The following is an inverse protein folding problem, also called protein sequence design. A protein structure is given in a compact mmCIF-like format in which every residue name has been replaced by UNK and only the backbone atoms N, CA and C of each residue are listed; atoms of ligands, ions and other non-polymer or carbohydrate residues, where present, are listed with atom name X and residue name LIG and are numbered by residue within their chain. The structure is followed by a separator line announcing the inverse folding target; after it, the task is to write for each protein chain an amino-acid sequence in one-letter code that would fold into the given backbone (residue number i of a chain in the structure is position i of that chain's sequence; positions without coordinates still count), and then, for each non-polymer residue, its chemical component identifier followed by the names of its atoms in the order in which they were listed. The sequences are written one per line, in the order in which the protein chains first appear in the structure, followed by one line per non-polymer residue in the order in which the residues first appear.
data_IF_718930020084
#
_entry.id   IF_718930020084
#
_cell.length_a   1.000
_cell.length_b   1.000
_cell.length_c   1.000
_cell.angle_alpha   90.00
_cell.angle_beta   90.00
_cell.angle_gamma   90.00
#
_symmetry.space_group_name_H-M   'P 1'
#
loop_
_entity.id
_entity.type
_entity.pdbx_description
1 polymer ?
#
# COMPACT_ATOMS: atom_id res chain seq x y z
N UNK A 1 8.12 20.50 12.53
CA UNK A 1 7.94 19.43 11.76
C UNK A 1 8.84 19.15 10.56
N UNK A 2 9.80 18.56 10.81
CA UNK A 2 10.94 18.08 9.57
C UNK A 2 10.66 16.76 8.72
N UNK A 3 9.78 16.98 7.56
CA UNK A 3 9.64 15.99 6.66
C UNK A 3 9.91 15.93 5.73
N UNK A 4 10.61 14.78 4.91
CA UNK A 4 11.05 14.78 3.91
C UNK A 4 11.10 13.40 3.16
N UNK A 5 11.12 13.45 1.69
CA UNK A 5 11.23 11.97 1.51
C UNK A 5 12.68 11.73 0.59
N UNK A 6 13.11 10.72 0.42
CA UNK A 6 14.46 10.32 0.16
C UNK A 6 14.25 9.33 -1.03
N UNK A 7 15.85 9.41 -1.32
CA UNK A 7 16.10 8.02 -2.40
C UNK A 7 17.35 7.55 -2.61
N UNK A 8 17.61 5.86 -2.09
CA UNK A 8 18.44 5.67 -2.74
C UNK A 8 18.83 4.78 -3.52
N UNK A 9 19.63 5.45 -5.16
CA UNK A 9 19.91 4.75 -6.32
C UNK A 9 20.16 3.76 -6.22
N UNK A 10 21.43 3.04 -5.37
CA UNK A 10 22.35 2.03 -5.58
C UNK A 10 21.17 1.41 -4.99
N UNK A 11 20.40 0.95 -4.09
CA UNK A 11 19.64 0.23 -3.19
C UNK A 11 18.17 0.01 -4.11
N UNK A 12 18.03 0.81 -4.91
CA UNK A 12 17.27 1.28 -5.40
C UNK A 12 15.99 1.44 -4.59
N UNK A 13 15.82 2.48 -3.56
CA UNK A 13 14.82 2.22 -2.63
C UNK A 13 14.14 3.92 -2.23
N UNK A 14 13.38 4.16 -1.48
CA UNK A 14 12.80 5.54 -2.10
C UNK A 14 11.89 5.26 -0.60
N UNK A 15 11.26 6.67 0.08
CA UNK A 15 10.35 6.56 1.15
C UNK A 15 10.32 7.98 1.40
N UNK A 16 10.04 7.91 2.99
CA UNK A 16 9.90 9.36 3.33
C UNK A 16 10.09 9.34 5.31
N UNK A 17 10.39 10.10 5.65
CA UNK A 17 11.11 10.54 6.70
C UNK A 17 9.96 11.32 7.62
N UNK A 18 9.32 11.13 8.87
CA UNK A 18 8.62 11.86 9.34
C UNK A 18 9.23 12.24 11.04
N UNK A 19 9.64 13.53 10.87
CA UNK A 19 9.88 13.98 12.55
C UNK A 19 11.04 12.86 13.37
N UNK A 20 11.78 12.71 12.21
CA UNK A 20 12.56 11.51 12.65
C UNK A 20 12.26 10.44 12.80
N UNK A 21 11.29 9.85 12.19
CA UNK A 21 10.59 8.75 11.98
C UNK A 21 10.70 8.28 10.43
N UNK A 22 10.95 6.94 10.65
CA UNK A 22 10.97 6.30 9.14
C UNK A 22 9.29 5.90 8.81
N UNK A 23 8.80 6.85 8.08
CA UNK A 23 6.89 6.21 7.23
C UNK A 23 6.86 5.74 6.18
N UNK A 24 7.61 5.63 5.97
CA UNK A 24 7.61 4.81 4.37
C UNK A 24 9.05 4.49 3.66
N UNK A 25 8.96 3.00 3.21
CA UNK A 25 10.35 2.73 2.34
C UNK A 25 9.40 1.69 1.66
N UNK A 26 10.43 1.60 0.17
CA UNK A 26 9.82 1.51 -0.66
C UNK A 26 10.84 0.77 -1.69
N UNK A 27 10.85 -0.21 -2.47
CA UNK A 27 11.80 -0.54 -3.41
C UNK A 27 10.80 -0.62 -4.98
N UNK A 28 12.44 -0.22 -5.91
CA UNK A 28 11.47 0.41 -7.03
C UNK A 28 10.74 -0.97 -7.87
N UNK A 29 9.54 -0.73 -8.42
CA UNK A 29 8.70 -1.74 -9.22
C UNK A 29 9.47 -1.50 -10.27
N UNK A 30 9.74 -2.70 -11.61
CA UNK A 30 10.17 -2.72 -13.17
C UNK A 30 8.47 -2.88 -13.31
N UNK A 31 7.15 -3.56 -13.06
CA UNK A 31 6.16 -3.55 -13.72
C UNK A 31 5.05 -2.50 -12.81
N UNK A 32 5.05 -1.88 -11.69
CA UNK A 32 4.49 -1.68 -11.54
C UNK A 32 3.23 -0.46 -11.90
N UNK A 33 2.48 -0.22 -12.51
CA UNK A 33 2.00 1.17 -12.87
C UNK A 33 2.28 0.59 -14.04
N UNK A 34 2.72 0.01 -14.76
CA UNK A 34 2.57 -0.17 -16.61
C UNK A 34 1.99 -0.64 -17.15
N UNK A 35 1.44 -0.13 -18.34
CA UNK A 35 -0.04 -0.59 -19.23
C UNK A 35 0.58 -1.03 -20.44
N UNK A 36 -0.14 -2.31 -20.51
CA UNK A 36 -0.06 -3.55 -21.27
C UNK A 36 -1.02 -3.71 -22.39
N UNK A 37 -0.99 -3.95 -23.27
CA UNK A 37 -1.87 -4.70 -24.17
C UNK A 37 -1.72 -6.24 -23.92
N UNK A 38 -2.48 -7.05 -23.27
CA UNK A 38 -2.53 -8.38 -22.82
C UNK A 38 -3.32 -9.17 -23.20
N UNK A 39 -2.81 -10.80 -23.55
CA UNK A 39 -3.46 -11.40 -23.99
C UNK A 39 -5.12 -12.30 -22.92
N UNK A 40 -5.73 -12.42 -22.94
CA UNK A 40 -6.69 -13.27 -22.55
C UNK A 40 -6.58 -14.64 -22.84
N UNK A 41 -5.78 -15.69 -21.67
CA UNK A 41 -5.80 -16.86 -21.91
C UNK A 41 -5.98 -17.89 -21.12
N UNK A 42 -6.99 -17.26 -20.29
CA UNK A 42 -8.28 -18.10 -19.31
C UNK A 42 -8.98 -17.35 -18.80
N UNK A 43 -10.53 -17.58 -18.82
CA UNK A 43 -11.66 -17.04 -17.46
C UNK A 43 -11.78 -17.84 -16.52
N UNK A 44 -13.01 -17.07 -15.39
CA UNK A 44 -13.59 -17.65 -14.45
C UNK A 44 -15.11 -16.95 -14.61
N UNK A 45 -15.81 -17.35 -14.76
CA UNK A 45 -17.42 -17.06 -15.69
C UNK A 45 -17.79 -16.03 -13.98
N UNK A 46 -18.22 -17.39 -13.15
CA UNK A 46 -18.64 -17.63 -11.68
C UNK A 46 -18.31 -16.02 -11.27
N UNK A 47 -17.05 -15.40 -11.30
CA UNK A 47 -16.76 -14.34 -10.48
C UNK A 47 -15.93 -13.30 -11.66
N UNK A 48 -16.41 -13.18 -12.99
CA UNK A 48 -16.34 -12.36 -13.90
C UNK A 48 -14.46 -11.69 -14.51
N UNK A 49 -13.72 -12.95 -13.93
CA UNK A 49 -12.27 -12.46 -13.75
C UNK A 49 -11.73 -13.49 -14.76
N UNK A 50 -10.43 -12.83 -15.15
CA UNK A 50 -10.00 -13.33 -16.49
C UNK A 50 -8.12 -13.76 -16.09
N UNK A 51 -7.85 -14.54 -16.60
CA UNK A 51 -5.96 -15.04 -16.41
C UNK A 51 -5.46 -13.78 -17.52
N UNK A 52 -4.51 -13.02 -17.73
CA UNK A 52 -4.15 -12.47 -19.06
C UNK A 52 -2.49 -12.86 -18.71
N UNK A 53 -2.08 -12.92 -19.88
CA UNK A 53 -0.49 -13.01 -20.31
C UNK A 53 -0.18 -11.55 -21.03
N UNK A 54 0.76 -10.72 -19.77
CA UNK A 54 1.17 -9.56 -20.14
C UNK A 54 2.45 -9.32 -20.57
N UNK A 55 3.45 -10.10 -20.35
CA UNK A 55 4.78 -10.04 -20.48
C UNK A 55 5.46 -11.44 -21.32
N UNK A 56 6.70 -11.91 -21.28
CA UNK A 56 7.02 -12.81 -21.85
C UNK A 56 6.87 -13.82 -20.75
N UNK A 57 5.97 -14.50 -21.05
CA UNK A 57 5.26 -16.29 -20.24
C UNK A 57 4.87 -15.51 -18.61
N UNK A 58 4.40 -14.10 -18.59
CA UNK A 58 4.26 -13.49 -16.97
C UNK A 58 3.05 -13.51 -16.99
N UNK A 59 1.69 -13.85 -16.21
CA UNK A 59 0.87 -13.97 -16.23
C UNK A 59 0.12 -12.87 -14.93
N UNK A 60 -0.93 -12.26 -15.32
CA UNK A 60 -1.91 -11.72 -14.23
C UNK A 60 -3.26 -11.56 -13.94
N UNK A 61 -3.90 -11.79 -12.96
CA UNK A 61 -5.33 -11.50 -12.67
C UNK A 61 -6.12 -10.20 -13.05
N UNK A 62 -7.53 -10.58 -13.82
CA UNK A 62 -8.12 -9.00 -14.09
C UNK A 62 -9.51 -9.59 -13.11
N UNK A 63 -9.98 -8.51 -12.78
CA UNK A 63 -11.54 -8.81 -12.11
C UNK A 63 -12.10 -7.70 -13.01
N UNK A 64 -13.24 -7.60 -14.04
CA UNK A 64 -13.91 -6.95 -14.86
C UNK A 64 -15.28 -7.53 -15.32
N UNK A 65 -16.32 -6.34 -14.81
CA UNK A 65 -17.57 -6.69 -15.34
C UNK A 65 -18.12 -6.59 -16.95
N UNK A 66 -16.37 -6.47 -18.22
CA UNK A 66 -16.84 -6.36 -19.31
C UNK A 66 -16.26 -7.79 -19.49
N UNK A 67 -17.07 -8.19 -20.40
CA UNK A 67 -17.40 -9.79 -21.15
C UNK A 67 -15.66 -9.47 -21.81
N UNK A 68 -15.36 -10.54 -21.88
CA UNK A 68 -13.82 -11.25 -22.77
C UNK A 68 -14.26 -12.63 -23.47
N UNK A 69 -13.14 -12.49 -24.72
CA UNK A 69 -13.40 -14.09 -24.82
C UNK A 69 -11.92 -14.59 -24.80
N UNK A 70 -11.30 -15.71 -24.63
CA UNK A 70 -9.82 -16.45 -24.82
C UNK A 70 -9.61 -15.73 -26.27
N UNK A 71 -8.19 -15.58 -26.31
CA UNK A 71 -7.85 -14.97 -27.48
C UNK A 71 -7.95 -13.45 -27.70
N UNK A 72 -8.46 -12.28 -26.66
CA UNK A 72 -8.72 -10.67 -27.15
C UNK A 72 -7.84 -10.67 -26.21
N UNK A 73 -7.64 -9.12 -27.20
CA UNK A 73 -6.72 -7.78 -26.86
C UNK A 73 -7.03 -7.21 -25.78
N UNK A 74 -7.16 -6.96 -24.86
CA UNK A 74 -7.29 -6.40 -23.12
C UNK A 74 -5.99 -5.21 -22.71
N UNK A 75 -6.33 -3.67 -22.63
CA UNK A 75 -6.04 -2.45 -22.52
C UNK A 75 -5.64 -2.81 -21.11
N UNK A 76 -4.79 -2.96 -20.16
CA UNK A 76 -4.53 -2.88 -18.98
C UNK A 76 -3.41 -2.53 -18.13
N UNK A 77 -3.54 -1.93 -17.08
CA UNK A 77 -2.30 -1.15 -16.09
C UNK A 77 -2.02 -2.52 -14.87
N UNK A 78 -1.04 -2.59 -14.64
CA UNK A 78 -0.80 -3.43 -13.10
C UNK A 78 -1.41 -2.42 -12.51
N UNK A 79 -1.85 -3.03 -11.34
CA UNK A 79 -1.98 -1.96 -10.15
C UNK A 79 -1.60 -2.99 -8.65
N UNK A 80 -0.94 -3.77 -8.84
CA UNK A 80 -0.94 -4.79 -7.95
C UNK A 80 0.63 -5.60 -8.40
N UNK A 81 1.77 -5.77 -7.86
CA UNK A 81 2.85 -7.22 -8.32
C UNK A 81 2.31 -8.57 -8.04
N UNK A 82 2.69 -9.26 -8.46
CA UNK A 82 2.72 -11.16 -8.17
C UNK A 82 3.56 -10.89 -6.56
N UNK A 83 3.03 -11.67 -5.88
CA UNK A 83 3.55 -11.73 -4.40
C UNK A 83 2.93 -13.08 -3.52
N UNK A 84 3.86 -13.41 -3.23
CA UNK A 84 3.79 -15.10 -2.49
C UNK A 84 3.19 -15.96 -3.73
N UNK A 85 1.77 -16.77 -3.73
CA UNK A 85 1.82 -17.64 -4.47
C UNK A 85 0.37 -16.89 -5.27
N UNK A 86 0.15 -15.28 -5.70
CA UNK A 86 -0.72 -14.32 -5.94
C UNK A 86 0.04 -13.99 -7.29
N UNK A 87 -0.83 -14.20 -8.29
CA UNK A 87 -0.77 -13.15 -9.58
C UNK A 87 -0.67 -11.76 -9.57
N UNK A 88 0.37 -11.17 -10.05
CA UNK A 88 -0.12 -9.94 -10.40
C UNK A 88 -1.42 -9.23 -10.82
N UNK A 89 -2.41 -8.05 -9.95
CA UNK A 89 -3.38 -7.69 -10.53
C UNK A 89 -3.42 -6.86 -11.63
N UNK A 90 -4.04 -6.94 -12.62
CA UNK A 90 -4.55 -5.78 -13.70
C UNK A 90 -5.78 -5.23 -13.33
N UNK A 91 -5.86 -4.33 -14.09
CA UNK A 91 -7.16 -2.87 -14.16
C UNK A 91 -7.20 -2.19 -15.77
N UNK A 92 -8.21 -2.62 -16.46
CA UNK A 92 -8.93 -2.30 -17.58
C UNK A 92 -9.10 -0.73 -17.39
N UNK A 93 -9.35 -0.26 -16.08
CA UNK A 93 -9.89 0.61 -15.93
C UNK A 93 -8.50 1.37 -15.72
N UNK A 94 -7.23 1.45 -16.29
CA UNK A 94 -5.99 2.31 -15.96
C UNK A 94 -5.94 3.54 -16.54
N UNK A 95 -4.62 4.68 -15.34
CA UNK A 95 -5.01 5.82 -15.22
C UNK A 95 -3.45 6.22 -16.02
N UNK A 96 -3.91 7.32 -16.59
CA UNK A 96 -2.78 7.97 -16.97
C UNK A 96 -2.63 9.35 -17.01
N UNK A 97 -1.67 10.18 -16.38
CA UNK A 97 -1.78 11.32 -16.24
C UNK A 97 -0.21 11.91 -17.02
N UNK A 98 -0.57 13.46 -16.84
CA UNK A 98 0.80 14.34 -17.48
C UNK A 98 1.02 15.34 -16.26
N UNK A 99 1.77 16.29 -16.33
CA UNK A 99 2.27 17.17 -15.52
C UNK A 99 0.46 18.04 -14.28
N UNK A 100 -0.41 18.44 -15.41
CA UNK A 100 -1.53 19.50 -15.33
C UNK A 100 -2.49 18.12 -14.63
N UNK A 101 -2.83 16.66 -15.80
CA UNK A 101 -3.86 16.12 -14.98
C UNK A 101 -3.92 15.15 -15.22
N UNK A 102 -4.75 14.06 -14.65
CA UNK A 102 -5.27 12.42 -14.78
C UNK A 102 -6.30 12.10 -15.33
N UNK A 103 -6.39 11.01 -15.67
CA UNK A 103 -7.43 10.71 -16.03
C UNK A 103 -7.66 9.05 -15.98
N UNK A 104 -8.73 8.36 -15.97
CA UNK A 104 -9.31 7.20 -16.11
C UNK A 104 -10.21 6.72 -17.00
N UNK A 105 -9.56 5.57 -17.73
CA UNK A 105 -10.39 5.11 -19.00
C UNK A 105 -11.61 5.09 -19.01
N UNK A 106 -12.59 4.93 -17.47
CA UNK A 106 -13.75 4.47 -17.37
C UNK A 106 -14.41 5.55 -16.51
N UNK A 107 -13.80 5.97 -15.04
CA UNK A 107 -13.68 7.77 -14.49
C UNK A 107 -14.24 8.49 -15.31
N UNK A 108 -14.80 9.37 -14.78
CA UNK A 108 -15.37 10.51 -15.51
C UNK A 108 -15.86 10.82 -16.76
N UNK A 109 -16.01 9.55 -17.09
CA UNK A 109 -16.64 9.92 -18.92
C UNK A 109 -15.21 9.50 -19.29
N UNK A 110 -14.35 9.22 -18.44
CA UNK A 110 -12.88 9.19 -19.22
C UNK A 110 -12.40 10.51 -19.78
N UNK A 111 -12.78 11.73 -19.24
CA UNK A 111 -11.71 13.11 -19.31
C UNK A 111 -11.19 13.43 -18.04
N UNK A 112 -10.20 14.09 -18.70
CA UNK A 112 -9.23 14.20 -17.61
C UNK A 112 -9.58 14.98 -16.50
N UNK A 113 -9.48 15.23 -15.61
CA UNK A 113 -9.07 16.09 -14.24
C UNK A 113 -8.06 16.56 -13.86
N UNK A 114 -8.40 17.72 -13.49
CA UNK A 114 -7.16 18.96 -12.66
C UNK A 114 -6.66 18.34 -11.64
N UNK A 115 -5.55 18.35 -11.62
CA UNK A 115 -5.09 17.63 -10.60
C UNK A 115 -4.94 18.78 -9.21
N UNK A 116 -5.04 19.02 -8.28
CA UNK A 116 -4.69 19.82 -6.71
C UNK A 116 -3.81 20.29 -7.48
N UNK A 117 -3.55 22.14 -7.21
CA UNK A 117 -2.78 23.17 -7.09
C UNK A 117 -2.27 23.66 -8.56
N UNK A 118 -3.07 22.99 -9.90
CA UNK A 118 -2.74 23.29 -10.76
C UNK A 118 -3.59 23.81 -11.77
N UNK A 119 -3.12 24.79 -12.65
CA UNK A 119 -3.82 25.60 -13.65
C UNK A 119 -3.94 25.13 -14.95
N UNK A 120 -5.10 25.23 -15.50
CA UNK A 120 -5.90 24.54 -16.49
C UNK A 120 -4.69 25.02 -17.90
N UNK A 121 -4.87 23.81 -18.39
CA UNK A 121 -3.73 23.82 -19.94
C UNK A 121 -4.00 22.82 -20.64
N UNK A 122 -4.84 23.30 -22.01
CA UNK A 122 -5.47 23.00 -23.05
C UNK A 122 -4.62 21.90 -23.49
N UNK A 123 -3.51 22.53 -23.83
CA UNK A 123 -2.15 21.44 -24.99
C UNK A 123 -2.41 20.10 -23.90
N UNK A 124 -2.13 20.03 -22.14
CA UNK A 124 -1.52 18.86 -21.89
C UNK A 124 -3.03 18.42 -21.53
N UNK A 125 -3.94 18.70 -21.70
CA UNK A 125 -5.81 18.06 -21.49
C UNK A 125 -5.72 17.66 -22.46
N UNK A 126 -5.10 18.11 -24.16
CA UNK A 126 -5.44 17.21 -25.33
C UNK A 126 -4.38 16.30 -25.20
N UNK A 127 -3.34 16.52 -25.26
CA UNK A 127 -2.67 15.20 -25.33
C UNK A 127 -2.78 14.15 -24.43
N UNK A 128 -3.56 14.30 -23.14
CA UNK A 128 -3.87 13.29 -22.35
C UNK A 128 -4.96 12.01 -23.12
N UNK A 129 -6.19 13.00 -23.86
CA UNK A 129 -7.00 12.22 -24.20
C UNK A 129 -5.94 11.97 -25.40
N UNK A 130 -5.58 12.09 -26.35
CA UNK A 130 -5.25 11.30 -27.59
C UNK A 130 -4.32 10.31 -27.46
N UNK A 131 -3.16 10.35 -26.13
CA UNK A 131 -2.68 9.21 -25.12
C UNK A 131 -3.59 8.21 -24.92
N UNK A 132 -5.04 8.91 -24.27
CA UNK A 132 -5.93 7.84 -24.14
C UNK A 132 -6.37 6.78 -25.97
N UNK A 133 -6.45 7.87 -26.63
CA UNK A 133 -7.01 6.77 -27.96
C UNK A 133 -5.89 6.38 -28.56
N UNK A 134 -5.03 6.39 -28.54
CA UNK A 134 -3.84 5.97 -29.21
C UNK A 134 -3.83 4.33 -27.76
N UNK A 135 -3.35 4.46 -26.59
CA UNK A 135 -4.00 3.15 -25.69
C UNK A 135 -5.13 2.30 -26.35
N UNK A 136 -6.25 2.96 -26.53
CA UNK A 136 -7.30 2.20 -26.68
C UNK A 136 -7.77 1.65 -27.81
N UNK A 137 -6.60 2.28 -29.22
CA UNK A 137 -6.68 1.83 -30.44
C UNK A 137 -5.63 0.25 -30.69
N UNK A 138 -4.94 0.03 -29.42
CA UNK A 138 -4.03 -1.22 -29.44
C UNK A 138 -4.94 -2.35 -28.96
N UNK A 139 -6.16 -2.10 -28.60
CA UNK A 139 -6.90 -3.44 -28.47
C UNK A 139 -7.39 -3.72 -29.72
N UNK A 140 -7.48 -3.17 -31.11
CA UNK A 140 -7.83 -3.72 -32.56
C UNK A 140 -6.47 -4.28 -32.94
N UNK A 141 -4.94 -4.57 -32.65
CA UNK A 141 -4.52 -5.34 -33.21
C UNK A 141 -4.34 -6.60 -32.53
N UNK A 142 -3.13 -7.40 -33.27
CA UNK A 142 -3.23 -9.29 -32.80
C UNK A 142 -2.68 -9.36 -31.43
N UNK A 143 -3.63 -9.91 -30.75
CA UNK A 143 -3.44 -10.47 -29.37
C UNK A 143 -2.25 -11.03 -29.13
N UNK A 144 -1.12 -10.38 -29.00
CA UNK A 144 -0.17 -10.93 -28.41
C UNK A 144 0.77 -9.48 -27.53
N UNK A 145 1.06 -9.81 -26.27
CA UNK A 145 1.42 -9.21 -25.26
C UNK A 145 2.68 -8.40 -25.90
N UNK A 146 2.15 -6.62 -25.05
CA UNK A 146 2.84 -5.88 -25.86
C UNK A 146 2.87 -5.07 -24.27
N UNK A 147 3.98 -4.08 -23.88
CA UNK A 147 4.29 -3.40 -23.32
C UNK A 147 4.19 -2.10 -24.04
N UNK A 148 3.27 -0.96 -23.69
CA UNK A 148 2.50 0.17 -24.21
C UNK A 148 3.24 1.12 -23.71
N UNK A 149 2.81 1.56 -22.19
CA UNK A 149 3.99 2.49 -21.68
C UNK A 149 4.34 2.36 -19.84
N UNK A 150 5.59 2.44 -20.40
CA UNK A 150 6.03 2.55 -18.45
C UNK A 150 5.72 3.53 -18.00
N UNK A 151 5.75 3.22 -16.35
CA UNK A 151 5.64 3.83 -15.25
C UNK A 151 6.86 4.20 -14.37
N UNK A 152 7.72 5.23 -14.02
CA UNK A 152 8.25 5.30 -12.90
C UNK A 152 7.49 5.20 -11.69
N UNK A 153 7.77 4.38 -10.59
CA UNK A 153 6.81 4.20 -9.44
C UNK A 153 7.41 5.71 -8.75
N UNK A 154 8.52 5.60 -8.61
CA UNK A 154 9.03 7.01 -7.62
C UNK A 154 8.85 8.26 -8.41
N UNK A 155 8.69 8.63 -9.32
CA UNK A 155 8.57 9.81 -10.13
C UNK A 155 7.09 9.90 -9.77
N UNK A 156 6.29 9.11 -9.83
CA UNK A 156 4.72 9.22 -9.28
C UNK A 156 4.99 9.66 -7.80
N UNK A 157 5.48 8.79 -6.62
CA UNK A 157 5.93 9.14 -5.74
C UNK A 157 6.74 10.70 -5.43
N UNK A 158 7.68 10.92 -6.10
CA UNK A 158 7.99 12.20 -5.52
C UNK A 158 6.99 13.26 -6.04
N UNK A 159 5.69 13.15 -7.05
CA UNK A 159 4.82 14.15 -7.53
C UNK A 159 3.94 14.15 -6.58
N UNK A 160 3.23 13.04 -6.08
CA UNK A 160 2.81 13.25 -4.72
C UNK A 160 2.70 14.03 -3.41
N UNK A 161 3.87 14.00 -3.51
CA UNK A 161 4.85 14.25 -1.98
C UNK A 161 5.75 15.90 -2.32
N UNK A 162 5.44 16.96 -3.89
CA UNK A 162 6.27 17.43 -4.39
C UNK A 162 6.46 18.66 -3.50
N UNK A 163 5.53 18.75 -2.03
CA UNK A 163 6.03 19.96 -1.09
C UNK A 163 6.52 19.40 -0.07
N UNK A 164 7.26 18.65 -0.41
CA UNK A 164 8.29 18.00 0.46
C UNK A 164 10.22 17.87 -0.32
N UNK A 165 10.52 17.90 0.54
CA UNK A 165 12.40 18.05 0.13
C UNK A 165 12.88 16.75 -0.27
N UNK A 166 13.08 16.56 -1.14
CA UNK A 166 13.43 14.87 -1.50
C UNK A 166 15.47 15.46 -1.30
N UNK A 167 15.67 14.26 -0.66
CA UNK A 167 17.24 13.96 -0.51
C UNK A 167 17.84 12.78 -0.61
N UNK A 168 18.83 12.96 -1.78
CA UNK A 168 19.68 11.74 -1.68
C UNK A 168 20.53 11.22 -0.22
N UNK A 169 20.25 9.63 -0.14
CA UNK A 169 20.77 9.38 1.34
C UNK A 169 21.17 7.41 0.88
N UNK A 170 21.80 7.09 1.75
CA UNK A 170 21.88 5.04 2.31
C UNK A 170 21.54 5.29 2.89
N UNK A 171 20.61 4.03 2.03
CA UNK A 171 19.64 3.26 3.48
C UNK A 171 20.27 2.42 4.43
N UNK A 172 21.41 1.88 4.30
CA UNK A 172 22.36 1.03 5.01
C UNK A 172 23.02 1.74 6.05
N UNK A 173 23.40 3.04 5.82
CA UNK A 173 24.60 3.77 6.76
C UNK A 173 22.99 4.92 6.95
N UNK A 174 21.79 5.02 6.81
CA UNK A 174 21.26 6.35 7.59
C UNK A 174 20.73 5.62 9.09
N UNK A 175 20.60 6.33 10.10
CA UNK A 175 20.54 5.62 11.18
C UNK A 175 19.00 5.80 11.20
N UNK A 176 18.32 6.27 10.95
CA UNK A 176 16.78 6.16 11.42
C UNK A 176 16.39 5.20 10.21
N UNK A 177 16.91 4.86 9.35
CA UNK A 177 16.25 3.93 8.52
C UNK A 177 16.94 2.45 8.78
N UNK A 178 18.27 2.42 9.26
CA UNK A 178 18.75 1.23 9.64
C UNK A 178 17.94 0.82 11.29
N UNK A 179 18.31 1.83 11.77
CA UNK A 179 17.41 1.39 13.23
C UNK A 179 15.45 0.59 12.69
N UNK A 180 14.93 0.97 12.40
CA UNK A 180 13.63 1.07 12.20
C UNK A 180 13.52 -0.14 10.99
N UNK A 181 14.86 -0.31 10.45
CA UNK A 181 15.04 -1.63 9.42
C UNK A 181 15.23 -3.07 10.85
N UNK A 182 15.91 -3.38 11.93
CA UNK A 182 16.43 -3.68 13.14
C UNK A 182 15.03 -4.27 13.59
N UNK A 183 14.21 -2.54 14.20
CA UNK A 183 12.88 -2.74 14.57
C UNK A 183 12.09 -3.99 13.70
N UNK A 184 12.36 -3.84 12.65
CA UNK A 184 11.34 -4.93 11.65
C UNK A 184 11.46 -5.88 11.92
N UNK A 185 12.71 -6.52 12.00
CA UNK A 185 12.90 -7.73 12.22
C UNK A 185 12.64 -8.73 13.64
N UNK A 186 12.41 -7.57 14.63
CA UNK A 186 12.03 -7.98 15.68
C UNK A 186 10.45 -8.14 15.63
N UNK A 187 9.75 -9.49 16.12
CA UNK A 187 8.60 -9.56 16.73
C UNK A 187 8.08 -8.75 17.98
N UNK A 188 8.57 -8.88 18.63
CA UNK A 188 8.34 -7.62 20.01
C UNK A 188 9.44 -6.24 19.89
N UNK A 189 8.45 -5.28 20.24
CA UNK A 189 8.64 -3.95 20.12
C UNK A 189 8.83 -3.12 21.44
N UNK A 190 9.20 -2.19 21.33
CA UNK A 190 9.06 -1.43 22.62
C UNK A 190 8.87 0.03 22.43
N UNK A 191 7.92 0.14 23.10
CA UNK A 191 7.36 1.97 23.17
C UNK A 191 7.49 2.17 24.85
N UNK A 192 9.05 3.42 24.91
CA UNK A 192 9.02 3.45 26.90
C UNK A 192 8.93 1.71 27.45
N UNK A 193 8.11 1.82 28.59
CA UNK A 193 8.20 0.85 29.20
C UNK A 193 7.08 -0.88 28.49
N UNK A 194 6.67 -0.14 28.03
CA UNK A 194 5.15 -0.88 27.24
C UNK A 194 5.64 -1.43 25.85
N UNK A 195 4.94 -2.91 25.55
CA UNK A 195 5.74 -3.28 24.08
C UNK A 195 4.25 -4.37 23.59
N UNK A 196 4.76 -4.31 22.18
CA UNK A 196 3.27 -5.13 21.74
C UNK A 196 4.34 -5.91 21.12
N UNK A 197 3.73 -7.37 21.07
CA UNK A 197 4.27 -8.82 19.47
C UNK A 197 3.64 -8.45 18.26
N UNK A 198 3.99 -8.33 17.60
CA UNK A 198 3.26 -8.43 16.10
C UNK A 198 3.86 -9.91 15.71
N UNK A 199 2.65 -10.78 15.03
CA UNK A 199 2.63 -11.56 14.07
C UNK A 199 2.00 -11.70 13.57
N UNK A 200 2.89 -11.69 12.13
CA UNK A 200 1.97 -11.27 10.68
C UNK A 200 2.16 -12.81 10.22
N UNK A 201 1.03 -13.57 10.31
CA UNK A 201 1.29 -14.85 9.56
C UNK A 201 0.27 -14.81 8.27
N UNK A 202 0.43 -15.84 7.33
CA UNK A 202 -0.36 -16.12 5.98
C UNK A 202 -1.29 -15.23 6.22
N UNK A 203 -2.53 -15.66 7.23
CA UNK A 203 -3.80 -15.88 7.10
C UNK A 203 -4.47 -14.28 7.93
N UNK A 204 -3.10 -14.17 8.87
CA UNK A 204 -3.52 -12.65 9.42
C UNK A 204 -2.50 -11.84 10.38
N UNK A 205 -2.27 -11.30 10.72
CA UNK A 205 -1.88 -10.36 11.89
C UNK A 205 -2.58 -10.22 13.33
N UNK A 206 -1.82 -10.90 13.90
CA UNK A 206 -1.87 -11.37 15.46
C UNK A 206 -1.01 -9.94 16.57
N UNK A 207 -1.33 -9.21 17.18
CA UNK A 207 -0.90 -7.87 17.90
C UNK A 207 -1.31 -8.88 19.19
N UNK A 208 -0.63 -8.90 20.12
CA UNK A 208 -0.17 -8.88 21.58
C UNK A 208 0.20 -7.72 22.31
N UNK A 209 -0.70 -6.83 23.09
CA UNK A 209 0.02 -5.56 24.30
C UNK A 209 -0.09 -6.22 25.75
N UNK A 210 1.21 -5.39 25.63
CA UNK A 210 1.72 -6.17 27.02
C UNK A 210 2.31 -4.41 28.19
N UNK A 211 2.16 -4.52 29.00
CA UNK A 211 2.51 -3.49 30.15
C UNK A 211 3.66 -3.62 30.69
N UNK A 212 4.47 -4.65 30.42
CA UNK A 212 5.62 -5.48 31.16
C UNK A 212 6.24 -4.57 32.41
N UNK A 213 6.16 -3.08 32.83
CA UNK A 213 7.04 -3.39 33.80
C UNK A 213 6.23 -1.92 34.39
N UNK A 214 5.67 -0.96 33.47
CA UNK A 214 5.05 0.32 34.38
C UNK A 214 4.09 0.08 35.66
N UNK A 215 4.70 0.21 36.13
CA UNK A 215 3.61 0.42 37.51
C UNK A 215 2.53 1.76 37.77
N UNK A 216 1.55 1.63 38.19
CA UNK A 216 0.73 2.77 38.59
C UNK A 216 -0.27 2.30 39.85
N UNK A 217 -0.62 3.66 40.00
CA UNK A 217 -1.10 3.80 41.55
C UNK A 217 -2.45 4.25 41.47
N UNK A 218 -3.06 3.85 39.61
CA UNK A 218 -4.33 4.13 39.19
C UNK A 218 -4.92 2.78 39.52
N UNK A 219 -6.42 2.56 39.23
CA UNK A 219 -7.28 1.86 39.11
C UNK A 219 -6.71 0.63 38.05
N UNK A 220 -6.76 -0.65 38.13
CA UNK A 220 -6.60 -1.18 37.34
C UNK A 220 -6.99 -0.97 36.04
N UNK A 221 -8.10 -1.37 35.89
CA UNK A 221 -9.27 -0.59 34.24
C UNK A 221 -8.48 0.97 33.84
N UNK A 222 -8.73 1.72 35.06
CA UNK A 222 -8.14 3.17 34.36
C UNK A 222 -6.53 2.74 33.67
N UNK A 223 -5.61 2.25 34.36
CA UNK A 223 -4.37 2.02 33.84
C UNK A 223 -4.27 1.22 32.76
N UNK A 224 -5.13 -0.33 32.12
CA UNK A 224 -5.22 -0.73 31.23
C UNK A 224 -5.64 -0.18 29.85
N UNK A 225 -6.79 0.66 30.46
CA UNK A 225 -7.28 1.71 29.24
C UNK A 225 -5.92 2.58 28.63
N UNK A 226 -5.19 3.09 29.56
CA UNK A 226 -4.09 4.17 29.53
C UNK A 226 -2.70 3.71 28.53
N UNK A 227 -2.82 2.25 29.22
CA UNK A 227 -2.05 1.53 28.20
C UNK A 227 -2.22 1.20 27.20
N UNK A 228 -3.72 0.87 26.94
CA UNK A 228 -4.46 0.26 25.16
C UNK A 228 -3.88 1.70 24.43
N UNK A 229 -4.79 2.85 25.09
CA UNK A 229 -4.32 4.57 24.20
C UNK A 229 -3.12 4.57 23.95
N UNK A 230 -2.04 4.27 24.77
CA UNK A 230 -0.63 5.14 24.51
C UNK A 230 -0.16 4.71 23.89
N UNK A 231 -0.55 3.21 23.21
CA UNK A 231 -0.06 1.75 22.15
C UNK A 231 -0.60 2.37 20.79
N UNK A 232 -1.70 2.56 21.16
CA UNK A 232 -3.17 3.06 19.37
C UNK A 232 -2.26 3.37 18.23
N UNK A 233 -1.43 4.47 18.70
CA UNK A 233 -0.71 5.10 17.12
C UNK A 233 0.41 4.12 16.89
N UNK A 234 1.29 3.89 17.88
CA UNK A 234 2.94 3.13 17.83
C UNK A 234 2.07 1.45 17.39
N UNK A 235 0.93 1.37 17.76
CA UNK A 235 0.44 -0.14 16.51
C UNK A 235 0.57 0.24 14.99
N UNK A 236 -0.48 1.45 14.90
CA UNK A 236 -1.04 1.36 13.34
C UNK A 236 0.48 2.41 12.90
N UNK A 237 1.08 2.66 13.39
CA UNK A 237 2.54 3.03 12.89
C UNK A 237 3.19 1.78 12.14
N UNK A 238 3.25 1.09 13.21
CA UNK A 238 4.26 -0.06 12.79
C UNK A 238 3.56 -1.40 11.62
N UNK A 239 1.92 -1.38 11.61
CA UNK A 239 1.61 -2.25 11.00
C UNK A 239 1.32 -1.33 9.13
N UNK A 240 1.49 0.12 9.23
CA UNK A 240 1.87 1.08 7.99
C UNK A 240 3.34 0.63 7.56
N UNK A 241 4.37 0.98 8.79
CA UNK A 241 5.65 0.96 8.29
C UNK A 241 5.76 -0.67 7.70
N UNK A 242 5.26 -1.75 8.20
CA UNK A 242 5.89 -2.93 8.13
C UNK A 242 4.60 -3.53 6.46
N UNK A 243 4.47 -2.58 5.78
CA UNK A 243 3.17 -2.97 5.11
C UNK A 243 2.39 -3.72 5.52
N UNK A 244 1.82 -4.22 6.46
CA UNK A 244 1.03 -5.66 6.59
C UNK A 244 -0.11 -4.90 6.62
N UNK A 245 -1.33 -6.02 6.00
CA UNK A 245 -2.94 -5.43 5.77
C UNK A 245 -3.12 -6.62 5.48
N UNK A 246 -4.87 -6.75 5.22
CA UNK A 246 -5.61 -7.96 5.47
C UNK A 246 -6.59 -8.18 6.95
N UNK A 247 -6.48 -9.10 7.48
CA UNK A 247 -7.52 -9.49 8.81
C UNK A 247 -6.03 -8.98 10.20
N UNK A 248 -6.63 -8.42 10.74
CA UNK A 248 -5.35 -7.53 11.74
C UNK A 248 -6.28 -8.02 13.43
N UNK A 249 -6.05 -8.68 14.29
CA UNK A 249 -6.51 -8.85 15.29
C UNK A 249 -6.02 -8.37 16.38
N UNK A 250 -6.27 -7.76 17.63
CA UNK A 250 -5.48 -6.82 18.81
C UNK A 250 -5.75 -7.65 20.03
N UNK A 251 -4.94 -8.29 20.40
CA UNK A 251 -5.10 -8.50 22.22
C UNK A 251 -4.99 -7.24 23.08
N UNK A 252 -5.68 -6.47 23.42
CA UNK A 252 -5.89 -5.16 24.04
C UNK A 252 -5.78 -6.15 25.75
N UNK A 253 -5.11 -4.73 26.15
CA UNK A 253 -5.42 -5.32 27.77
C UNK A 253 -6.92 -4.85 28.46
N UNK A 254 -7.37 -6.30 29.09
CA UNK A 254 -9.09 -5.81 29.32
C UNK A 254 -9.55 -4.97 30.19
N UNK A 255 -10.23 -3.88 29.37
CA UNK A 255 -10.76 -2.25 29.94
C UNK A 255 -12.18 -2.40 30.03
N UNK A 256 -13.20 -2.22 30.55
CA UNK A 256 -14.59 -1.96 30.50
C UNK A 256 -14.39 -0.77 29.64
N UNK A 257 -13.57 0.01 28.91
CA UNK A 257 -13.87 1.24 28.61
C UNK A 257 -13.51 0.59 26.74
N UNK A 258 -14.32 0.00 26.38
CA UNK A 258 -13.90 -0.71 24.89
C UNK A 258 -14.24 0.67 24.11
N UNK A 259 -15.79 1.11 24.47
CA UNK A 259 -16.29 2.01 23.25
C UNK A 259 -15.48 3.21 23.46
N UNK A 260 -14.70 3.71 24.27
CA UNK A 260 -13.56 4.95 24.35
C UNK A 260 -12.63 4.36 23.11
N UNK A 261 -12.17 3.24 23.43
CA UNK A 261 -11.20 2.56 22.87
C UNK A 261 -11.14 2.89 21.39
N UNK A 262 -12.41 2.22 20.85
CA UNK A 262 -12.86 2.22 19.79
C UNK A 262 -12.51 3.54 18.83
N UNK A 263 -12.98 4.58 19.86
CA UNK A 263 -13.03 5.72 19.45
C UNK A 263 -11.96 6.68 18.57
N UNK A 264 -10.58 6.01 20.11
CA UNK A 264 -9.67 6.68 19.81
C UNK A 264 -8.76 5.92 18.59
N UNK A 265 -9.24 4.65 18.62
CA UNK A 265 -9.02 3.66 17.45
C UNK A 265 -8.95 4.56 15.95
N UNK A 266 -10.58 4.83 15.44
CA UNK A 266 -11.07 5.28 14.93
C UNK A 266 -10.36 6.94 14.35
N UNK A 267 -10.32 7.38 15.31
CA UNK A 267 -9.59 8.58 15.09
C UNK A 267 -7.95 8.38 14.60
N UNK A 268 -7.06 7.15 15.00
CA UNK A 268 -5.85 7.19 14.68
C UNK A 268 -5.38 6.61 13.34
N UNK A 269 -6.00 5.70 13.37
CA UNK A 269 -6.19 4.58 11.63
C UNK A 269 -6.29 5.61 10.80
N UNK A 270 -7.38 6.48 10.52
CA UNK A 270 -6.96 7.21 9.33
C UNK A 270 -5.82 8.45 9.21
N UNK A 271 -4.65 8.02 10.49
CA UNK A 271 -3.34 8.77 9.55
C UNK A 271 -2.52 7.99 9.08
N UNK A 272 -3.04 6.89 9.12
CA UNK A 272 -2.16 5.62 8.36
C UNK A 272 -2.85 4.84 7.51
N UNK A 273 -4.36 5.34 7.25
CA UNK A 273 -4.84 3.90 6.11
C UNK A 273 -6.09 4.36 6.02
N UNK A 274 -6.27 4.50 4.57
CA UNK A 274 -7.73 5.18 3.79
C UNK A 274 -8.72 4.06 2.93
N UNK A 275 -8.14 2.80 3.56
CA UNK A 275 -9.26 1.74 3.00
C UNK A 275 -9.10 1.04 4.33
N UNK A 276 -10.06 0.65 5.61
CA UNK A 276 -10.30 -0.13 5.99
C UNK A 276 -11.79 -0.66 7.05
N UNK A 277 -11.74 -1.22 7.69
CA UNK A 277 -12.75 -2.51 8.07
C UNK A 277 -12.95 -2.47 9.64
N UNK A 278 -13.42 -1.69 10.73
CA UNK A 278 -13.63 -2.36 12.25
C UNK A 278 -14.83 -2.84 12.45
N UNK A 279 -14.39 -4.26 12.77
CA UNK A 279 -15.46 -5.02 13.21
C UNK A 279 -15.43 -4.76 15.12
N UNK A 280 -14.74 -4.62 15.49
CA UNK A 280 -15.00 -4.08 17.11
C UNK A 280 -14.19 -4.94 18.14
N UNK A 281 -14.65 -5.41 18.91
CA UNK A 281 -14.07 -6.18 20.02
C UNK A 281 -15.44 -7.64 20.16
N UNK A 282 -14.54 -8.90 19.80
CA UNK A 282 -15.72 -10.08 20.05
C UNK A 282 -15.52 -10.66 21.33
N UNK A 283 -16.37 -11.39 21.82
CA UNK A 283 -16.88 -12.01 23.15
C UNK A 283 -15.56 -12.20 24.04
N UNK A 284 -14.55 -12.45 23.15
CA UNK A 284 -13.27 -13.33 24.24
C UNK A 284 -12.19 -12.16 24.22
N UNK A 285 -12.89 -10.73 24.10
CA UNK A 285 -12.26 -9.43 24.11
C UNK A 285 -11.16 -9.25 23.14
N UNK A 286 -11.35 -9.79 22.30
CA UNK A 286 -10.26 -9.66 21.09
C UNK A 286 -10.43 -8.39 19.61
N UNK A 287 -9.91 -7.63 20.19
CA UNK A 287 -9.97 -6.25 18.82
C UNK A 287 -10.19 -6.64 17.23
N UNK A 288 -10.63 -6.90 16.45
CA UNK A 288 -10.97 -7.33 14.92
C UNK A 288 -10.97 -5.94 13.93
N UNK A 289 -10.15 -5.86 12.52
CA UNK A 289 -10.25 -5.10 12.00
C UNK A 289 -9.93 -5.64 10.53
N UNK A 290 -9.97 -4.98 9.85
CA UNK A 290 -9.52 -5.50 8.43
C UNK A 290 -9.07 -4.01 8.08
N UNK A 291 -7.36 -4.25 7.01
CA UNK A 291 -6.72 -2.77 6.48
C UNK A 291 -6.64 -3.69 4.91
N UNK A 292 -7.10 -2.80 3.98
CA UNK A 292 -6.64 -3.04 2.40
C UNK A 292 -5.04 -3.37 2.08
N UNK A 293 -4.88 -4.86 2.02
CA UNK A 293 -3.45 -5.01 1.40
C UNK A 293 -2.90 -4.24 0.03
N UNK A 294 -2.08 -3.82 0.35
CA UNK A 294 -0.58 -2.52 -0.35
C UNK A 294 0.20 -3.98 -0.91
N UNK A 295 0.06 -4.67 -0.99
CA UNK A 295 1.49 -5.58 -1.25
C UNK A 295 1.93 -6.47 -0.63
N UNK A 296 2.94 -6.84 -0.68
CA UNK A 296 4.24 -7.45 -0.11
C UNK A 296 4.22 -7.17 1.45
N UNK A 297 4.35 -7.45 2.30
CA UNK A 297 5.06 -7.07 3.48
C UNK A 297 6.61 -6.52 3.54
N UNK A 298 7.02 -5.21 4.17
CA UNK A 298 8.10 -4.65 4.30
C UNK A 298 9.55 -5.82 5.11
N UNK A 299 8.72 -6.63 5.63
CA UNK A 299 10.10 -7.73 6.43
C UNK A 299 10.57 -8.43 4.97
N UNK A 300 9.39 -8.87 3.85
CA UNK A 300 9.58 -9.87 3.14
C UNK A 300 10.75 -9.48 1.97
N UNK A 301 10.28 -8.21 1.58
CA UNK A 301 10.89 -7.15 0.60
C UNK A 301 12.41 -6.74 1.14
N UNK A 302 12.82 -6.85 2.53
CA UNK A 302 13.79 -6.52 2.87
C UNK A 302 15.19 -7.78 3.03
N UNK A 303 14.17 -8.74 3.43
CA UNK A 303 14.67 -9.90 3.53
C UNK A 303 15.28 -10.49 1.73
N UNK A 304 14.45 -10.06 0.56
CA UNK A 304 14.78 -10.74 -0.80
C UNK A 304 16.06 -9.35 -1.03
N UNK A 305 15.83 -8.57 -0.17
CA UNK A 305 17.03 -7.23 -1.00
C UNK A 305 18.55 -7.53 -0.05
N UNK A 306 18.10 -9.17 0.71
CA UNK A 306 19.72 -9.56 1.84
C UNK A 306 19.82 -7.70 2.39
N UNK A 307 18.37 -7.42 3.15
CA UNK A 307 18.54 -5.94 4.00
C UNK A 307 18.67 -6.38 5.59
N UNK A 308 18.03 -7.67 5.56
CA UNK A 308 18.17 -8.48 6.99
C UNK A 308 18.61 -10.04 6.88
#
# INVERSE_FOLDING_TARGET
MKSYIFVDYKEKAFGKIVDNKLFELKFYSPFLFNIYRAKVVNKIDSINAYFLLYDDGKKAFLKSNKKFKIGDSVICQIIKEEFDDKLATMSANFRIENEDYYLYRFKNKGFPKLKKGRKKNFENYNKLLELKEKLINEENFTPSPKLLKTYNEFDLYCEKNKDLELVELDIKNNKIISDSIKNIKEKKIYKDDLSIIINDLETLCFIDVNSSKKKSTMDKDDFYYKVNEDLIDFIFYNLNLRNIGGMVVIDFLKSSKNDQLIDKINENIKKYFKTYEIYGFTNMGLFELSIKRRGESLYKKLKEKELI
#
